data_IF_713571509664
#
_entry.id   IF_713571509664
#
_cell.length_a   1.000
_cell.length_b   1.000
_cell.length_c   1.000
_cell.angle_alpha   90.00
_cell.angle_beta   90.00
_cell.angle_gamma   90.00
#
_symmetry.space_group_name_H-M   'P 1'
#
loop_
_entity.id
_entity.type
_entity.pdbx_description
1 polymer ?
#
# COMPACT_ATOMS: atom_id res chain seq x y z
N UNK A 1 -18.37 20.60 -46.81
CA UNK A 1 -17.37 21.08 -45.57
C UNK A 1 -16.50 19.81 -45.71
N UNK A 2 -15.27 20.96 -46.26
CA UNK A 2 -13.71 20.19 -46.05
C UNK A 2 -13.88 19.85 -44.59
N UNK A 3 -13.77 18.62 -43.77
CA UNK A 3 -13.50 18.58 -42.59
C UNK A 3 -11.88 18.83 -42.17
N UNK A 4 -11.74 19.63 -40.83
CA UNK A 4 -10.53 19.95 -40.97
C UNK A 4 -9.81 18.81 -40.20
N UNK A 5 -8.54 18.35 -40.57
CA UNK A 5 -7.57 17.34 -40.01
C UNK A 5 -7.86 17.29 -38.17
N UNK A 6 -8.50 18.18 -37.50
CA UNK A 6 -8.57 18.17 -36.17
C UNK A 6 -10.08 16.84 -35.53
N UNK A 7 -11.18 17.28 -37.01
CA UNK A 7 -12.20 16.55 -36.98
C UNK A 7 -12.25 15.13 -37.47
N UNK A 8 -10.99 14.95 -38.43
CA UNK A 8 -10.76 13.44 -38.97
C UNK A 8 -10.01 12.50 -37.88
N UNK A 9 -9.68 13.52 -36.87
CA UNK A 9 -8.68 12.45 -35.88
C UNK A 9 -9.94 12.09 -34.69
N UNK A 10 -10.50 13.37 -34.23
CA UNK A 10 -11.84 12.99 -33.35
C UNK A 10 -12.67 12.13 -33.50
N UNK A 11 -13.18 12.27 -35.09
CA UNK A 11 -14.36 11.42 -35.74
C UNK A 11 -13.78 9.75 -35.43
N UNK A 12 -12.15 9.65 -35.58
CA UNK A 12 -11.76 8.15 -35.56
C UNK A 12 -12.23 7.46 -34.30
N UNK A 13 -12.38 6.49 -33.45
CA UNK A 13 -12.53 6.12 -32.25
C UNK A 13 -11.31 5.19 -32.02
N UNK A 14 -11.02 4.69 -32.97
CA UNK A 14 -9.63 4.23 -32.53
C UNK A 14 -8.01 4.64 -32.45
N UNK A 15 -7.86 5.49 -33.11
CA UNK A 15 -6.95 6.86 -32.91
C UNK A 15 -7.31 7.58 -31.26
N UNK A 16 -8.97 8.22 -31.21
CA UNK A 16 -9.25 8.55 -30.12
C UNK A 16 -8.97 7.36 -28.98
N UNK A 17 -9.10 6.38 -29.11
CA UNK A 17 -8.90 5.37 -28.25
C UNK A 17 -6.96 5.47 -27.56
N UNK A 18 -6.60 4.89 -28.63
CA UNK A 18 -4.84 4.99 -28.81
C UNK A 18 -4.39 6.19 -27.77
N UNK A 19 -4.99 7.53 -28.45
CA UNK A 19 -4.69 8.75 -27.86
C UNK A 19 -4.57 8.67 -25.98
N UNK A 20 -6.07 8.22 -25.90
CA UNK A 20 -6.54 8.31 -24.07
C UNK A 20 -6.12 7.59 -23.18
N UNK A 21 -5.53 6.10 -24.15
CA UNK A 21 -5.13 5.14 -23.46
C UNK A 21 -3.48 5.99 -22.69
N UNK A 22 -3.26 6.63 -23.52
CA UNK A 22 -1.34 7.44 -23.27
C UNK A 22 -1.25 8.41 -22.12
N UNK A 23 -2.66 9.36 -21.75
CA UNK A 23 -2.68 10.23 -21.02
C UNK A 23 -3.11 9.94 -19.68
N UNK A 24 -2.32 10.27 -18.48
CA UNK A 24 -2.41 9.93 -17.00
C UNK A 24 -4.01 10.12 -16.73
N UNK A 25 -4.31 9.24 -15.88
CA UNK A 25 -5.90 8.61 -15.89
C UNK A 25 -6.90 10.09 -15.40
N UNK A 26 -6.47 11.39 -14.73
CA UNK A 26 -7.18 12.37 -14.13
C UNK A 26 -7.59 13.20 -15.74
N UNK A 27 -6.45 13.14 -16.70
CA UNK A 27 -6.90 14.05 -17.97
C UNK A 27 -7.78 13.21 -19.15
N UNK A 28 -7.80 11.79 -18.71
CA UNK A 28 -8.96 11.32 -19.41
C UNK A 28 -10.28 11.75 -18.94
N UNK A 29 -10.38 11.28 -17.88
CA UNK A 29 -11.59 11.83 -17.16
C UNK A 29 -12.11 13.24 -17.17
N UNK A 30 -11.33 14.16 -17.66
CA UNK A 30 -11.38 15.70 -17.49
C UNK A 30 -11.94 15.64 -19.17
N UNK A 31 -11.46 14.57 -19.99
CA UNK A 31 -11.96 14.71 -21.24
C UNK A 31 -13.36 14.35 -21.10
N UNK A 32 -13.99 13.18 -20.95
CA UNK A 32 -15.42 12.89 -20.72
C UNK A 32 -16.34 14.49 -21.06
N UNK A 33 -16.11 15.31 -20.19
CA UNK A 33 -16.69 16.83 -20.31
C UNK A 33 -16.90 17.23 -21.72
N UNK A 34 -15.72 16.55 -22.77
CA UNK A 34 -16.22 17.38 -23.96
C UNK A 34 -16.82 17.30 -25.49
N UNK A 35 -17.39 16.03 -25.15
CA UNK A 35 -17.97 15.57 -25.80
C UNK A 35 -18.73 14.23 -25.69
N UNK A 36 -20.38 13.73 -26.34
CA UNK A 36 -20.94 12.59 -25.92
C UNK A 36 -19.99 11.38 -26.25
N UNK A 37 -19.46 11.16 -27.71
CA UNK A 37 -18.47 10.71 -27.94
C UNK A 37 -17.45 9.75 -27.30
N UNK A 38 -16.72 10.97 -26.63
CA UNK A 38 -15.62 10.29 -25.43
C UNK A 38 -16.05 10.40 -24.10
N UNK A 39 -16.94 10.74 -23.49
CA UNK A 39 -17.76 10.59 -23.25
C UNK A 39 -18.54 8.82 -22.67
N UNK A 40 -18.76 8.22 -23.68
CA UNK A 40 -19.21 6.95 -23.49
C UNK A 40 -18.01 6.23 -24.24
N UNK A 41 -16.92 6.41 -24.66
CA UNK A 41 -15.68 5.93 -25.16
C UNK A 41 -14.93 5.70 -23.94
N UNK A 42 -14.71 7.04 -22.59
CA UNK A 42 -14.46 6.56 -21.73
C UNK A 42 -15.13 6.00 -20.73
N UNK A 43 -15.80 5.79 -20.84
CA UNK A 43 -17.23 5.02 -19.62
C UNK A 43 -17.11 3.99 -19.67
N UNK A 44 -16.62 3.64 -21.29
CA UNK A 44 -16.72 1.84 -21.39
C UNK A 44 -15.80 1.43 -20.58
N UNK A 45 -16.34 0.56 -19.43
CA UNK A 45 -15.01 -0.30 -18.82
C UNK A 45 -14.22 -0.84 -19.43
N UNK A 46 -14.07 -1.73 -20.71
CA UNK A 46 -12.99 -1.86 -21.38
C UNK A 46 -12.39 -0.95 -21.70
N UNK A 47 -12.12 -0.02 -22.04
CA UNK A 47 -11.33 1.32 -22.10
C UNK A 47 -10.87 1.10 -20.68
N UNK A 48 -11.29 1.32 -19.51
CA UNK A 48 -11.01 2.16 -17.97
C UNK A 48 -9.66 0.39 -18.21
N UNK A 49 -10.25 -0.41 -18.41
CA UNK A 49 -9.16 -1.96 -17.81
C UNK A 49 -7.87 -1.75 -18.81
N UNK A 50 -8.29 -1.44 -20.30
CA UNK A 50 -7.20 -1.20 -20.96
C UNK A 50 -6.24 -0.35 -20.70
N UNK A 51 -6.56 1.04 -20.29
CA UNK A 51 -5.71 2.02 -19.79
C UNK A 51 -5.05 1.42 -18.28
N UNK A 52 -5.32 0.71 -17.53
CA UNK A 52 -5.12 0.53 -16.47
C UNK A 52 -3.86 -0.49 -17.21
N UNK A 53 -4.09 -1.69 -17.79
CA UNK A 53 -3.49 -2.12 -18.31
C UNK A 53 -1.71 -1.98 -18.76
N UNK A 54 -1.72 -0.91 -19.78
CA UNK A 54 -1.33 0.04 -19.97
C UNK A 54 -0.08 0.02 -18.69
N UNK A 55 -0.97 1.39 -18.09
CA UNK A 55 -0.27 1.97 -17.17
C UNK A 55 0.87 0.50 -16.25
N UNK A 56 0.15 -0.10 -16.20
CA UNK A 56 0.70 -1.32 -14.91
C UNK A 56 1.96 -1.52 -15.58
N UNK A 57 1.90 -1.58 -17.59
CA UNK A 57 2.98 -2.28 -17.98
C UNK A 57 4.09 -1.14 -18.34
N UNK A 58 3.79 -0.05 -18.29
CA UNK A 58 4.07 0.58 -19.04
C UNK A 58 4.78 2.26 -18.17
N UNK A 59 4.10 1.92 -17.08
CA UNK A 59 4.57 3.07 -16.24
C UNK A 59 4.98 2.50 -15.07
N UNK A 60 6.13 2.64 -14.69
CA UNK A 60 7.06 2.09 -13.69
C UNK A 60 7.06 3.09 -12.25
N UNK A 61 6.36 4.28 -12.42
CA UNK A 61 6.55 5.81 -11.50
C UNK A 61 5.01 5.70 -10.85
N UNK A 62 5.10 4.78 -9.49
CA UNK A 62 3.93 5.22 -8.42
C UNK A 62 4.70 6.72 -7.57
N UNK A 63 3.28 7.35 -7.92
CA UNK A 63 3.12 8.47 -6.87
C UNK A 63 3.58 7.75 -5.36
N UNK A 64 4.12 8.93 -4.87
CA UNK A 64 3.96 8.68 -3.17
C UNK A 64 2.89 9.68 -2.47
N UNK A 65 1.89 8.78 -1.64
CA UNK A 65 1.34 9.71 -0.80
C UNK A 65 1.61 9.47 0.45
N UNK A 66 2.34 10.58 0.98
CA UNK A 66 2.77 10.59 1.94
C UNK A 66 1.19 10.58 3.03
N UNK A 67 0.95 10.22 3.85
CA UNK A 67 -0.52 9.85 4.81
C UNK A 67 -0.85 10.00 5.95
N UNK A 68 -0.79 11.03 6.30
CA UNK A 68 -1.06 11.74 7.99
C UNK A 68 -2.66 11.27 8.46
N UNK A 69 -2.50 10.41 9.52
CA UNK A 69 -3.53 9.86 10.61
C UNK A 69 -4.10 11.24 11.38
N UNK A 70 -4.99 11.73 11.70
CA UNK A 70 -5.88 12.54 12.19
C UNK A 70 -6.97 12.39 12.87
N UNK A 71 -7.07 12.59 14.37
CA UNK A 71 -8.28 12.24 14.64
C UNK A 71 -9.49 13.81 14.58
N UNK A 72 -10.64 13.37 14.26
CA UNK A 72 -11.42 13.90 13.97
C UNK A 72 -12.38 14.65 15.51
N UNK A 73 -13.27 16.28 15.24
CA UNK A 73 -13.95 16.28 16.51
C UNK A 73 -14.75 15.33 17.19
N UNK A 74 -15.09 14.30 16.65
CA UNK A 74 -15.93 13.42 17.04
C UNK A 74 -14.88 11.92 17.56
N UNK A 75 -13.79 12.06 17.62
CA UNK A 75 -12.74 11.28 18.16
C UNK A 75 -12.28 10.41 17.29
N UNK A 76 -13.05 10.09 15.86
CA UNK A 76 -12.60 9.33 14.66
C UNK A 76 -11.59 9.82 13.88
N UNK A 77 -10.87 8.66 13.85
CA UNK A 77 -9.48 8.63 13.27
C UNK A 77 -9.59 9.25 11.06
N UNK A 78 -8.91 9.85 10.49
CA UNK A 78 -9.25 10.12 9.32
C UNK A 78 -7.59 9.75 8.80
N UNK A 79 -7.58 10.08 7.23
CA UNK A 79 -6.27 9.68 6.58
C UNK A 79 -6.31 10.98 5.94
N UNK A 80 -5.59 11.46 5.77
CA UNK A 80 -4.90 12.73 4.69
C UNK A 80 -3.93 12.21 3.90
N UNK A 81 -3.95 12.78 2.64
CA UNK A 81 -3.12 12.88 1.58
C UNK A 81 -1.56 14.42 1.81
N UNK A 82 -0.84 14.18 2.58
CA UNK A 82 -0.29 15.23 2.43
C UNK A 82 0.81 15.48 0.78
N UNK A 83 0.90 16.35 0.70
CA UNK A 83 1.54 16.78 -0.80
C UNK A 83 2.98 16.23 -0.82
N UNK A 84 3.45 15.47 -1.69
CA UNK A 84 5.34 15.00 -1.72
C UNK A 84 6.26 16.31 -1.49
N UNK A 85 5.80 17.87 -2.59
CA UNK A 85 6.63 18.49 -1.94
C UNK A 85 6.33 19.46 -1.69
N UNK A 86 6.69 20.89 -0.97
CA UNK A 86 6.23 22.09 0.26
C UNK A 86 5.57 22.93 -1.13
N UNK A 87 6.46 23.30 -1.69
CA UNK A 87 6.09 23.83 -2.73
C UNK A 87 5.29 23.90 -3.40
N UNK A 88 4.18 22.67 -3.96
CA UNK A 88 3.20 22.50 -4.31
C UNK A 88 2.31 22.69 -3.53
N UNK A 89 1.93 24.23 -3.78
CA UNK A 89 0.87 24.92 -2.90
C UNK A 89 -0.64 24.45 -3.80
N UNK A 90 -0.38 23.86 -4.35
CA UNK A 90 -1.91 23.15 -4.87
C UNK A 90 -2.17 21.96 -3.66
N UNK A 91 -3.12 22.09 -3.28
CA UNK A 91 -4.22 21.64 -2.11
C UNK A 91 -3.11 20.50 -1.07
N UNK A 92 -3.45 20.37 -0.17
CA UNK A 92 -3.95 19.55 0.95
C UNK A 92 -5.17 18.46 0.52
N UNK A 93 -5.18 17.50 -0.33
CA UNK A 93 -5.94 17.01 -0.90
C UNK A 93 -6.47 16.45 0.52
N UNK A 94 -7.12 17.07 1.21
CA UNK A 94 -8.41 16.81 1.99
C UNK A 94 -9.97 16.33 1.43
N UNK A 95 -9.60 16.46 -0.21
CA UNK A 95 -11.01 16.24 -0.40
C UNK A 95 -11.23 14.63 -1.65
N UNK A 96 -10.50 13.91 -1.79
CA UNK A 96 -10.35 13.16 -2.82
C UNK A 96 -10.72 11.54 -2.13
N UNK A 97 -10.16 11.52 -1.01
CA UNK A 97 -10.74 9.81 -0.58
C UNK A 97 -12.39 10.07 0.06
N UNK A 98 -13.24 9.54 -1.06
CA UNK A 98 -14.21 9.76 -1.47
C UNK A 98 -15.30 9.62 -0.15
N UNK A 99 -14.68 9.44 1.35
CA UNK A 99 -15.59 9.31 2.53
C UNK A 99 -14.22 9.27 3.55
N UNK A 100 -13.82 9.98 4.57
CA UNK A 100 -13.45 9.45 5.86
C UNK A 100 -12.67 7.96 6.11
N UNK A 101 -11.98 7.49 6.03
CA UNK A 101 -11.10 5.83 6.33
C UNK A 101 -10.31 6.34 7.51
N UNK A 102 -10.27 5.04 8.46
CA UNK A 102 -9.70 5.39 9.60
C UNK A 102 -8.02 4.85 9.61
N UNK A 103 -8.00 4.05 8.52
CA UNK A 103 -6.54 3.75 7.85
C UNK A 103 -6.33 3.19 6.42
N UNK A 104 -5.04 3.61 5.94
CA UNK A 104 -4.98 2.66 4.43
C UNK A 104 -4.29 1.45 4.32
N UNK A 105 -4.89 0.25 4.14
CA UNK A 105 -3.73 -0.91 4.21
C UNK A 105 -2.46 -1.10 3.96
N UNK A 106 -3.04 -1.09 2.05
CA UNK A 106 -2.72 -1.24 0.68
C UNK A 106 -2.46 -0.51 -0.31
N UNK A 107 -2.04 -0.41 -0.91
CA UNK A 107 -2.39 0.04 -2.26
C UNK A 107 -1.24 -1.23 -2.99
N UNK A 108 -2.32 -1.44 -4.09
CA UNK A 108 -2.07 -2.62 -5.16
C UNK A 108 -2.56 -2.63 -6.79
N UNK A 109 -1.74 -2.31 -7.79
CA UNK A 109 -1.73 -1.35 -8.77
C UNK A 109 -3.56 -0.48 -9.34
N UNK A 110 -3.03 0.74 -8.43
CA UNK A 110 -4.07 1.88 -8.28
C UNK A 110 -5.65 1.62 -7.78
N UNK A 111 -5.61 0.37 -6.72
CA UNK A 111 -6.64 0.27 -5.88
C UNK A 111 -5.86 0.78 -4.83
N UNK A 112 -6.68 0.93 -3.73
CA UNK A 112 -6.40 1.05 -1.85
C UNK A 112 -7.38 0.11 -1.69
N UNK A 113 -6.85 -0.30 -0.56
CA UNK A 113 -7.41 -0.94 0.51
C UNK A 113 -7.69 -0.65 2.08
N UNK A 114 -8.85 -0.16 2.54
CA UNK A 114 -8.67 1.00 3.33
C UNK A 114 -9.56 -0.01 4.83
N UNK A 115 -9.26 0.35 5.76
CA UNK A 115 -10.04 -0.15 7.32
C UNK A 115 -11.24 0.92 6.87
N UNK A 116 -12.63 0.82 7.23
CA UNK A 116 -13.73 1.38 7.35
C UNK A 116 -14.17 1.00 9.35
N UNK A 117 -13.95 1.76 9.98
CA UNK A 117 -14.10 1.75 11.46
C UNK A 117 -14.81 0.68 12.20
N UNK A 118 -14.25 -0.69 12.34
CA UNK A 118 -14.62 -1.84 12.29
C UNK A 118 -15.23 -1.69 13.92
N UNK A 119 -16.29 -2.24 14.22
CA UNK A 119 -16.92 -2.28 15.72
C UNK A 119 -16.22 -2.94 16.24
N UNK A 120 -15.51 -2.60 17.50
CA UNK A 120 -15.08 -3.46 18.76
C UNK A 120 -15.97 -4.84 18.55
N UNK A 121 -15.15 -6.32 18.88
CA UNK A 121 -15.21 -7.54 19.16
C UNK A 121 -16.67 -7.74 19.49
N UNK A 122 -17.63 -8.40 19.67
CA UNK A 122 -18.90 -8.49 20.86
C UNK A 122 -18.74 -10.19 21.48
N UNK A 123 -19.06 -10.63 22.56
CA UNK A 123 -19.66 -11.51 22.78
C UNK A 123 -20.97 -11.88 23.24
N UNK A 124 -21.86 -12.99 22.28
CA UNK A 124 -22.44 -13.70 22.28
C UNK A 124 -22.89 -13.93 23.63
N UNK A 125 -23.71 -13.58 24.28
CA UNK A 125 -24.01 -13.70 26.00
C UNK A 125 -24.52 -15.28 26.11
N UNK A 126 -25.14 -15.96 24.94
CA UNK A 126 -25.50 -16.92 25.15
C UNK A 126 -24.95 -17.93 24.74
N UNK A 127 -24.04 -17.93 23.13
CA UNK A 127 -23.28 -19.06 23.29
C UNK A 127 -21.79 -18.86 23.55
N UNK A 128 -21.50 -17.67 24.19
CA UNK A 128 -20.19 -17.19 24.77
C UNK A 128 -19.22 -17.09 23.19
N UNK A 129 -19.49 -17.36 22.19
CA UNK A 129 -19.41 -16.94 20.14
C UNK A 129 -18.53 -15.81 20.55
N UNK A 130 -17.30 -15.21 20.16
CA UNK A 130 -17.01 -14.11 19.44
C UNK A 130 -17.27 -13.79 18.33
N UNK A 131 -18.01 -12.51 18.42
CA UNK A 131 -18.74 -12.27 16.92
C UNK A 131 -17.91 -10.94 16.84
N UNK A 132 -17.33 -11.14 15.01
CA UNK A 132 -16.45 -9.86 14.79
C UNK A 132 -17.20 -9.00 13.29
N UNK A 133 -17.41 -8.43 13.02
CA UNK A 133 -18.01 -7.34 11.83
C UNK A 133 -16.52 -6.44 11.74
N UNK A 134 -16.42 -6.77 10.57
CA UNK A 134 -15.33 -6.08 9.74
C UNK A 134 -15.74 -5.62 8.34
N UNK A 135 -15.61 -4.43 8.48
CA UNK A 135 -15.68 -3.37 7.37
C UNK A 135 -14.55 -2.69 6.90
N UNK A 136 -14.49 -3.11 5.04
CA UNK A 136 -13.18 -2.67 4.53
C UNK A 136 -13.85 -1.90 3.28
N UNK A 137 -12.83 -1.12 2.55
CA UNK A 137 -13.36 -0.54 1.77
C UNK A 137 -11.96 -0.55 0.21
N UNK A 138 -12.55 -1.19 -0.47
CA UNK A 138 -11.85 -0.93 -2.01
C UNK A 138 -12.19 0.30 -2.81
N UNK A 139 -11.08 1.31 -2.70
CA UNK A 139 -11.04 2.59 -3.38
C UNK A 139 -10.52 2.85 -4.38
N UNK A 140 -10.74 3.79 -5.66
CA UNK A 140 -9.56 4.39 -6.83
C UNK A 140 -10.43 5.50 -6.31
N UNK A 141 -9.23 6.61 -5.72
CA UNK A 141 -8.94 7.76 -6.26
C UNK A 141 -9.52 8.57 -7.04
N UNK A 142 -8.72 8.54 -8.00
CA UNK A 142 -8.12 8.94 -9.14
C UNK A 142 -9.78 8.98 -10.04
N UNK A 143 -11.06 7.76 -9.54
CA UNK A 143 -12.07 8.11 -10.71
C UNK A 143 -13.11 8.42 -9.79
N UNK A 144 -12.88 7.97 -8.18
CA UNK A 144 -13.73 8.86 -7.37
C UNK A 144 -14.90 7.04 -6.87
N UNK A 145 -14.22 6.07 -6.93
CA UNK A 145 -15.14 4.85 -6.60
C UNK A 145 -14.92 4.23 -5.60
N UNK A 146 -15.64 3.74 -5.10
CA UNK A 146 -15.61 2.87 -3.23
C UNK A 146 -16.43 1.78 -3.67
N UNK A 147 -16.08 0.69 -2.95
CA UNK A 147 -16.68 -0.43 -2.68
C UNK A 147 -16.15 -0.87 -1.41
N UNK A 148 -17.77 -1.34 -0.74
CA UNK A 148 -17.72 -1.29 0.76
C UNK A 148 -18.16 -3.22 1.16
N UNK A 149 -17.12 -3.37 1.70
CA UNK A 149 -16.52 -4.78 1.67
C UNK A 149 -17.00 -5.37 3.44
N UNK A 150 -17.92 -6.65 4.06
CA UNK A 150 -18.41 -6.59 4.98
C UNK A 150 -18.11 -7.91 5.24
N UNK A 151 -17.28 -8.24 6.12
CA UNK A 151 -17.13 -9.60 6.53
C UNK A 151 -17.53 -9.69 8.20
N UNK A 152 -18.57 -10.74 8.27
CA UNK A 152 -19.17 -11.72 9.81
C UNK A 152 -18.34 -12.88 10.15
N UNK A 153 -17.45 -12.83 11.04
CA UNK A 153 -16.90 -14.08 11.69
C UNK A 153 -17.50 -14.31 12.55
N UNK A 154 -18.08 -15.37 13.18
CA UNK A 154 -18.23 -15.97 14.66
C UNK A 154 -17.73 -17.49 15.24
N UNK A 155 -16.93 -17.21 15.60
CA UNK A 155 -15.65 -17.79 16.38
C UNK A 155 -16.00 -18.41 17.54
N UNK A 156 -15.48 -18.99 18.37
CA UNK A 156 -15.39 -20.01 19.97
C UNK A 156 -14.48 -18.66 20.56
N UNK A 157 -13.52 -17.97 19.74
CA UNK A 157 -12.17 -17.61 20.34
C UNK A 157 -12.06 -16.32 19.74
N UNK A 158 -11.26 -15.19 20.48
CA UNK A 158 -11.11 -13.83 19.86
C UNK A 158 -10.02 -14.31 18.90
N UNK A 159 -10.22 -13.48 17.57
CA UNK A 159 -9.04 -13.63 16.65
C UNK A 159 -9.16 -12.68 15.99
N UNK A 160 -7.54 -12.18 15.36
CA UNK A 160 -7.17 -11.08 14.56
C UNK A 160 -7.34 -11.13 13.26
N UNK A 161 -8.12 -10.01 12.53
CA UNK A 161 -8.32 -10.12 10.75
C UNK A 161 -7.39 -9.43 10.21
N UNK A 162 -6.81 -9.83 8.76
CA UNK A 162 -5.66 -8.52 8.70
C UNK A 162 -6.06 -8.82 6.74
N UNK A 163 -6.74 -8.40 6.31
CA UNK A 163 -6.66 -8.41 4.93
C UNK A 163 -5.83 -7.77 4.22
N UNK A 164 -5.57 -8.82 3.51
CA UNK A 164 -4.62 -7.98 1.64
C UNK A 164 -5.31 -8.01 0.29
N UNK A 165 -4.94 -6.96 -0.41
CA UNK A 165 -5.60 -6.58 -1.84
C UNK A 165 -4.99 -7.66 -3.00
N UNK A 166 -5.42 -8.17 -3.44
CA UNK A 166 -4.95 -8.80 -4.79
C UNK A 166 -5.39 -8.30 -6.24
N UNK A 167 -4.96 -7.46 -7.01
CA UNK A 167 -5.11 -6.81 -8.17
C UNK A 167 -4.30 -6.96 -9.38
N UNK A 168 -4.21 -7.77 -10.35
CA UNK A 168 -2.92 -8.44 -11.25
C UNK A 168 -3.89 -7.93 -12.48
N UNK A 169 -3.89 -6.84 -12.91
CA UNK A 169 -4.47 -6.08 -14.46
C UNK A 169 -3.96 -7.17 -15.36
N UNK A 170 -2.91 -7.98 -15.23
CA UNK A 170 -2.43 -8.30 -16.63
C UNK A 170 -3.24 -9.97 -16.36
N UNK A 171 -3.40 -10.20 -15.49
CA UNK A 171 -4.03 -10.85 -15.56
C UNK A 171 -5.74 -11.77 -15.25
N UNK A 172 -6.20 -10.42 -14.43
CA UNK A 172 -8.12 -10.38 -14.58
C UNK A 172 -8.45 -9.05 -14.17
N UNK A 173 -9.24 -8.58 -14.90
CA UNK A 173 -9.79 -7.13 -14.54
C UNK A 173 -10.73 -6.99 -13.14
N UNK A 174 -10.91 -8.32 -12.27
CA UNK A 174 -10.82 -8.33 -11.57
C UNK A 174 -9.90 -8.59 -9.91
N UNK A 175 -10.41 -8.10 -8.85
CA UNK A 175 -9.37 -8.05 -7.94
C UNK A 175 -9.96 -9.18 -6.70
N UNK A 176 -8.99 -9.31 -5.63
CA UNK A 176 -9.57 -9.87 -4.55
C UNK A 176 -9.24 -9.57 -3.31
N UNK A 177 -9.87 -10.06 -2.65
CA UNK A 177 -9.32 -9.64 -0.87
C UNK A 177 -9.22 -10.62 0.02
N UNK A 178 -7.97 -10.79 0.46
CA UNK A 178 -7.19 -12.45 0.82
C UNK A 178 -7.56 -11.63 2.63
N UNK A 179 -8.17 -12.61 3.56
CA UNK A 179 -8.27 -12.37 4.77
C UNK A 179 -7.88 -13.41 5.72
N UNK A 180 -6.81 -12.99 6.56
CA UNK A 180 -6.35 -14.18 6.83
C UNK A 180 -6.79 -13.90 8.36
N UNK A 181 -7.17 -15.18 9.17
CA UNK A 181 -7.75 -15.01 10.84
C UNK A 181 -6.90 -15.68 11.73
N UNK A 182 -5.94 -15.38 12.23
CA UNK A 182 -5.40 -15.71 13.71
C UNK A 182 -5.85 -15.98 15.08
N UNK A 183 -6.17 -17.17 15.58
CA UNK A 183 -6.44 -17.52 16.86
C UNK A 183 -5.03 -16.75 18.07
N UNK A 184 -6.05 -16.39 19.03
CA UNK A 184 -5.31 -15.68 19.89
C UNK A 184 -4.55 -16.17 21.31
N UNK A 185 -5.64 -17.42 21.33
CA UNK A 185 -5.12 -18.80 23.14
C UNK A 185 -5.54 -19.71 22.40
N UNK A 186 -6.30 -20.73 21.73
CA UNK A 186 -5.94 -22.05 21.89
C UNK A 186 -4.15 -22.35 21.98
N UNK A 187 -4.48 -23.82 22.41
CA UNK A 187 -3.31 -24.85 22.38
C UNK A 187 -2.22 -24.90 20.75
N UNK A 188 -3.44 -24.85 19.93
CA UNK A 188 -2.84 -24.43 18.17
C UNK A 188 -2.32 -23.00 18.32
N UNK A 189 -1.54 -22.65 19.04
CA UNK A 189 -1.08 -21.18 18.80
C UNK A 189 -0.13 -21.07 17.19
N UNK A 190 -0.92 -20.51 16.31
CA UNK A 190 -0.62 -19.67 15.29
C UNK A 190 -1.33 -20.49 14.13
N UNK A 191 -2.49 -20.93 14.08
CA UNK A 191 -3.30 -21.77 13.17
C UNK A 191 -4.40 -20.50 12.37
N UNK A 192 -3.80 -20.20 11.08
CA UNK A 192 -4.54 -19.08 9.87
C UNK A 192 -5.36 -19.52 9.53
N UNK A 193 -6.81 -19.23 9.33
CA UNK A 193 -7.81 -19.58 8.22
C UNK A 193 -7.36 -18.19 7.24
N UNK A 194 -8.02 -18.68 6.12
CA UNK A 194 -7.95 -18.05 5.09
C UNK A 194 -9.46 -17.83 4.11
N UNK A 195 -10.62 -16.47 4.40
CA UNK A 195 -11.04 -16.38 3.57
C UNK A 195 -11.10 -15.32 2.76
N UNK A 196 -11.16 -15.43 1.00
CA UNK A 196 -11.31 -15.05 -0.18
C UNK A 196 -12.69 -14.20 -0.48
N UNK A 197 -12.35 -13.02 -0.55
CA UNK A 197 -13.48 -12.24 -1.99
C UNK A 197 -13.19 -12.42 -3.10
N UNK A 198 -14.24 -11.94 -3.61
CA UNK A 198 -13.68 -12.07 -5.66
C UNK A 198 -14.64 -11.00 -5.79
N UNK A 199 -14.52 -9.68 -6.55
CA UNK A 199 -14.97 -8.93 -7.05
C UNK A 199 -15.96 -9.72 -8.00
N UNK A 200 -15.15 -10.42 -9.21
CA UNK A 200 -15.92 -11.29 -10.11
C UNK A 200 -17.48 -11.53 -9.83
N UNK A 201 -17.20 -12.66 -8.81
CA UNK A 201 -18.41 -13.33 -7.90
C UNK A 201 -19.43 -12.24 -7.00
N UNK A 202 -18.74 -11.46 -6.55
CA UNK A 202 -19.10 -10.56 -5.54
C UNK A 202 -19.79 -11.03 -4.09
N UNK A 203 -18.73 -12.21 -3.70
CA UNK A 203 -18.49 -13.05 -2.65
C UNK A 203 -17.36 -13.73 -2.13
N UNK A 204 -17.70 -14.26 -0.59
CA UNK A 204 -16.67 -14.90 -0.06
C UNK A 204 -16.37 -16.50 -0.47
N UNK A 205 -15.84 -16.93 -0.68
CA UNK A 205 -15.42 -18.37 -0.31
C UNK A 205 -14.19 -18.55 0.61
N UNK A 206 -14.73 -19.38 1.88
CA UNK A 206 -14.17 -20.19 2.73
C UNK A 206 -12.90 -21.62 2.20
N UNK A 207 -11.71 -20.83 2.75
CA UNK A 207 -10.91 -21.74 2.47
C UNK A 207 -10.06 -23.06 3.44
N UNK A 208 -10.39 -22.52 4.90
CA UNK A 208 -10.34 -23.10 5.94
C UNK A 208 -8.59 -23.36 6.83
N UNK A 209 -8.06 -23.90 7.23
CA UNK A 209 -6.88 -23.70 8.34
C UNK A 209 -5.84 -24.31 7.30
N UNK A 210 -4.52 -23.37 7.10
CA UNK A 210 -3.52 -23.44 6.48
C UNK A 210 -1.86 -23.88 7.11
N UNK A 211 -1.74 -22.86 7.98
CA UNK A 211 -1.02 -23.06 9.15
C UNK A 211 -0.25 -22.46 10.23
N UNK A 212 0.11 -23.25 10.33
CA UNK A 212 0.66 -22.63 12.38
C UNK A 212 1.88 -22.08 12.63
N UNK A 213 1.75 -20.93 13.30
CA UNK A 213 2.93 -19.93 13.48
C UNK A 213 3.12 -18.19 12.35
N UNK A 214 2.09 -18.50 11.71
CA UNK A 214 2.31 -16.94 11.13
C UNK A 214 1.94 -16.01 11.70
N UNK A 215 2.82 -14.92 12.08
CA UNK A 215 2.07 -13.90 12.59
C UNK A 215 1.53 -12.81 11.79
N UNK A 216 0.16 -13.12 11.61
CA UNK A 216 -0.45 -12.61 10.43
C UNK A 216 -0.12 -10.62 10.32
N UNK A 217 0.23 -10.51 11.63
CA UNK A 217 -0.19 -8.79 11.97
C UNK A 217 0.82 -8.12 11.16
N UNK A 218 2.03 -8.54 10.24
CA UNK A 218 3.19 -7.65 9.43
C UNK A 218 3.14 -8.16 8.22
N UNK A 219 2.42 -8.55 7.95
CA UNK A 219 2.21 -9.27 6.24
C UNK A 219 2.31 -8.23 5.52
N UNK A 220 3.50 -8.16 3.88
CA UNK A 220 3.69 -7.76 3.16
C UNK A 220 3.26 -8.18 1.58
N UNK A 221 1.88 -7.74 1.03
CA UNK A 221 1.87 -8.06 -0.48
C UNK A 221 2.93 -7.50 -1.21
N UNK A 222 3.60 -8.78 -1.70
CA UNK A 222 4.66 -7.78 -2.78
C UNK A 222 4.31 -9.26 -4.28
N UNK A 223 4.23 -8.82 -5.22
CA UNK A 223 3.83 -9.15 -6.67
C UNK A 223 3.22 -11.13 -6.58
N UNK A 224 1.68 -10.69 -6.04
CA UNK A 224 1.13 -12.00 -5.65
C UNK A 224 1.34 -12.81 -4.88
N UNK A 225 2.13 -12.71 -3.97
CA UNK A 225 2.57 -13.08 -2.60
C UNK A 225 2.66 -12.27 -0.98
N UNK A 226 2.09 -12.79 -0.34
CA UNK A 226 1.76 -11.91 1.01
C UNK A 226 2.91 -12.70 1.85
N UNK A 227 3.89 -11.86 2.80
CA UNK A 227 4.91 -11.84 3.06
C UNK A 227 5.37 -11.59 4.67
N UNK A 228 5.85 -12.44 5.22
CA UNK A 228 6.02 -12.03 6.97
C UNK A 228 7.40 -12.90 6.80
N UNK A 229 8.10 -11.67 7.64
CA UNK A 229 9.38 -11.99 8.70
C UNK A 229 8.95 -12.74 9.91
N UNK A 230 9.94 -13.74 9.79
CA UNK A 230 9.81 -14.25 11.31
C UNK A 230 10.99 -14.26 12.56
N UNK A 231 10.68 -14.13 13.54
CA UNK A 231 12.19 -13.89 14.14
C UNK A 231 13.25 -14.62 14.55
N UNK A 232 12.58 -16.01 13.68
CA UNK A 232 12.89 -17.55 13.77
C UNK A 232 14.47 -17.61 12.04
N UNK A 233 14.19 -16.34 11.76
CA UNK A 233 14.87 -15.75 10.74
C UNK A 233 14.51 -16.93 9.02
N UNK A 234 13.22 -16.87 8.73
CA UNK A 234 12.39 -17.69 7.80
C UNK A 234 11.66 -16.76 7.12
N UNK A 235 11.69 -16.21 6.26
CA UNK A 235 10.30 -15.46 5.21
C UNK A 235 9.45 -16.80 4.83
N UNK A 236 8.33 -16.46 5.62
CA UNK A 236 6.85 -17.01 5.25
C UNK A 236 6.09 -16.29 4.24
N UNK A 237 5.92 -17.27 3.35
CA UNK A 237 5.18 -16.30 2.30
C UNK A 237 3.72 -17.11 1.77
N UNK A 238 2.44 -16.73 1.19
CA UNK A 238 1.38 -17.38 1.04
C UNK A 238 1.21 -16.70 -0.09
N UNK A 239 1.40 -18.19 -1.41
CA UNK A 239 1.05 -17.78 -2.72
C UNK A 239 -0.36 -17.71 -2.96
N UNK A 240 -1.34 -16.65 -3.57
CA UNK A 240 -2.22 -16.24 -3.67
C UNK A 240 -3.14 -17.03 -4.26
N UNK A 241 -2.54 -17.85 -5.21
CA UNK A 241 -3.20 -18.23 -6.91
C UNK A 241 -3.33 -19.60 -6.29
N UNK A 242 -1.78 -20.29 -5.77
CA UNK A 242 -1.88 -21.36 -5.48
C UNK A 242 -2.62 -22.02 -3.70
N UNK A 243 -2.86 -20.92 -2.97
CA UNK A 243 -3.23 -21.09 -1.80
C UNK A 243 -2.20 -21.92 -0.63
N UNK A 244 -1.12 -21.40 -1.15
CA UNK A 244 -0.47 -22.41 -0.71
C UNK A 244 1.00 -21.32 0.47
N UNK A 245 1.16 -22.09 1.22
CA UNK A 245 2.72 -20.95 2.04
C UNK A 245 3.99 -21.95 2.14
N UNK A 246 4.81 -21.06 2.16
CA UNK A 246 6.47 -21.54 1.44
C UNK A 246 6.78 -20.91 2.31
N UNK A 247 8.38 -21.33 2.99
CA UNK A 247 9.39 -20.82 3.52
C UNK A 247 10.43 -20.91 2.71
N UNK A 248 11.07 -19.89 3.24
CA UNK A 248 12.56 -19.32 2.50
C UNK A 248 13.31 -19.36 4.07
N UNK A 249 14.24 -19.78 4.23
CA UNK A 249 14.86 -20.12 5.25
C UNK A 249 16.90 -19.73 4.52
N UNK A 250 17.17 -18.79 5.43
CA UNK A 250 18.66 -18.10 5.34
C UNK A 250 19.80 -19.02 5.42
N UNK A 251 20.32 -18.81 4.29
CA UNK A 251 21.71 -19.82 4.67
C UNK A 251 23.35 -19.33 5.27
N UNK A 252 23.05 -17.80 5.12
CA UNK A 252 24.14 -16.71 5.75
C UNK A 252 23.72 -16.54 7.17
N UNK A 253 25.08 -16.72 8.07
CA UNK A 253 24.79 -16.76 9.70
C UNK A 253 24.62 -15.21 10.37
N UNK A 254 25.30 -14.52 9.06
CA UNK A 254 25.30 -13.17 9.48
C UNK A 254 24.23 -11.95 9.99
N UNK A 255 22.94 -12.65 9.98
CA UNK A 255 21.50 -12.09 11.07
C UNK A 255 21.05 -12.69 11.97
N UNK A 256 21.86 -12.86 12.72
CA UNK A 256 21.71 -13.76 14.03
C UNK A 256 21.30 -12.44 15.05
N UNK A 257 21.03 -11.44 15.27
CA UNK A 257 20.64 -9.90 15.65
C UNK A 257 20.31 -8.56 15.51
N UNK A 258 19.28 -9.36 14.07
CA UNK A 258 18.74 -8.00 13.47
C UNK A 258 17.71 -7.26 14.05
N UNK A 259 17.97 -5.94 14.25
CA UNK A 259 17.02 -4.61 14.85
C UNK A 259 16.71 -4.52 13.21
N UNK A 260 15.38 -5.36 12.82
CA UNK A 260 14.86 -4.79 11.76
C UNK A 260 13.98 -3.67 11.88
N UNK A 261 13.87 -2.45 11.37
CA UNK A 261 13.37 -1.27 11.34
C UNK A 261 11.95 -0.79 10.69
N UNK A 262 12.44 -1.66 9.30
CA UNK A 262 11.20 -1.85 8.07
C UNK A 262 11.34 -3.00 7.46
N UNK A 263 9.92 -3.53 6.84
CA UNK A 263 9.88 -4.94 5.93
C UNK A 263 8.39 -4.34 5.14
N UNK A 264 8.63 -4.22 3.95
CA UNK A 264 7.49 -3.38 3.07
C UNK A 264 7.92 -3.51 1.37
N UNK A 265 7.68 -3.07 0.69
CA UNK A 265 7.49 -3.11 -0.75
C UNK A 265 7.74 -2.25 -1.40
N UNK A 266 8.60 -1.63 -2.28
CA UNK A 266 8.81 -0.82 -2.99
C UNK A 266 9.45 -1.02 -4.73
N UNK A 267 8.64 -0.49 -5.59
CA UNK A 267 9.16 -1.01 -6.77
C UNK A 267 8.88 -2.52 -7.53
N UNK A 268 7.89 -2.96 -6.70
CA UNK A 268 7.66 -4.37 -7.18
C UNK A 268 8.71 -5.37 -6.53
N UNK A 269 9.62 -4.69 -5.82
CA UNK A 269 10.25 -5.42 -4.74
C UNK A 269 10.47 -4.91 -3.11
N UNK A 270 10.53 -6.30 -2.62
CA UNK A 270 10.51 -6.75 -1.07
C UNK A 270 11.87 -6.54 -0.68
N UNK A 271 11.81 -5.38 0.32
CA UNK A 271 12.90 -4.60 1.05
C UNK A 271 12.93 -4.87 2.53
N UNK A 272 14.04 -4.67 3.13
CA UNK A 272 13.97 -5.38 4.60
C UNK A 272 15.47 -4.09 5.23
N UNK A 273 14.80 -3.13 5.97
CA UNK A 273 15.91 -2.75 6.45
C UNK A 273 16.30 -2.87 7.95
N UNK A 274 17.80 -2.97 8.27
CA UNK A 274 17.91 -3.27 9.46
C UNK A 274 19.02 -2.14 10.05
N UNK A 275 18.61 -1.68 11.18
CA UNK A 275 19.88 -1.34 11.84
C UNK A 275 21.41 -1.47 11.89
N UNK A 276 22.32 -1.32 11.99
CA UNK A 276 23.47 -1.71 12.24
C UNK A 276 23.93 -2.05 13.53
N UNK A 277 24.33 -3.24 14.13
CA UNK A 277 24.43 -3.55 15.29
C UNK A 277 25.65 -2.48 16.13
N UNK A 278 26.58 -2.23 15.66
CA UNK A 278 27.92 -1.65 15.87
C UNK A 278 28.18 -0.21 15.55
N UNK A 279 27.07 0.28 14.45
CA UNK A 279 27.07 1.89 14.73
C UNK A 279 25.88 2.38 14.57
N UNK A 280 25.95 3.34 15.16
CA UNK A 280 24.49 3.95 15.53
C UNK A 280 24.14 5.02 14.45
N UNK A 281 22.75 4.78 14.28
CA UNK A 281 21.65 5.66 12.69
C UNK A 281 22.79 5.37 11.50
N UNK A 282 23.18 3.88 11.51
CA UNK A 282 23.57 3.42 10.30
C UNK A 282 22.53 2.49 10.12
N UNK A 283 21.82 2.45 8.79
CA UNK A 283 21.17 0.75 8.27
C UNK A 283 21.39 0.34 6.96
N UNK A 284 21.16 -0.93 6.87
CA UNK A 284 21.20 -1.35 5.93
C UNK A 284 19.90 -2.05 5.05
N UNK A 285 19.87 -1.70 3.63
CA UNK A 285 18.80 -1.78 2.71
C UNK A 285 18.87 -2.93 2.05
N UNK A 286 18.03 -4.38 2.31
CA UNK A 286 18.26 -5.36 2.10
C UNK A 286 17.17 -5.29 1.12
N UNK A 287 17.30 -6.28 -0.52
CA UNK A 287 16.74 -6.25 -1.31
C UNK A 287 16.18 -8.06 -1.39
N UNK A 288 14.94 -8.79 -1.78
CA UNK A 288 14.66 -10.10 -2.00
C UNK A 288 15.12 -10.15 -3.50
N UNK A 289 15.87 -11.71 -3.76
CA UNK A 289 16.47 -11.93 -4.75
C UNK A 289 14.44 -12.74 -5.44
N UNK A 290 14.61 -11.79 -7.00
CA UNK A 290 13.46 -12.46 -8.09
C UNK A 290 13.01 -14.24 -7.96
N UNK A 291 13.82 -14.92 -8.01
CA UNK A 291 14.30 -15.96 -7.71
C UNK A 291 14.03 -16.32 -6.12
N UNK A 292 14.11 -15.90 -5.20
CA UNK A 292 13.77 -16.10 -3.79
C UNK A 292 14.92 -17.22 -3.83
N UNK A 293 16.68 -16.65 -3.90
CA UNK A 293 17.84 -17.37 -3.44
C UNK A 293 17.83 -16.73 -1.97
N UNK A 294 17.88 -15.61 -1.73
CA UNK A 294 18.42 -14.82 -0.90
C UNK A 294 18.20 -13.67 -0.88
N UNK A 295 19.11 -12.36 0.27
CA UNK A 295 18.63 -11.15 0.53
C UNK A 295 19.86 -10.74 -0.08
N UNK A 296 19.77 -9.38 -1.30
CA UNK A 296 20.85 -8.66 -1.78
C UNK A 296 21.25 -7.61 -0.89
N UNK A 297 22.42 -7.02 -0.08
CA UNK A 297 22.58 -5.52 0.25
C UNK A 297 22.30 -4.66 -0.83
N UNK A 298 22.09 -3.97 -1.17
CA UNK A 298 21.62 -2.82 -2.22
C UNK A 298 21.44 -1.73 -1.65
N UNK A 299 21.72 -0.92 -0.56
CA UNK A 299 22.01 0.43 -0.50
C UNK A 299 22.83 0.37 1.62
N UNK A 300 23.66 1.13 1.70
CA UNK A 300 23.94 1.67 2.94
C UNK A 300 23.54 3.24 3.04
N UNK A 301 22.70 3.31 4.46
CA UNK A 301 22.20 4.71 4.67
C UNK A 301 22.71 5.18 6.27
N UNK A 302 23.15 6.09 6.36
CA UNK A 302 24.01 6.54 7.19
C UNK A 302 23.63 8.32 7.50
N UNK A 303 22.21 8.06 8.67
CA UNK A 303 21.68 9.13 9.16
C UNK A 303 22.46 10.00 9.61
N UNK A 304 23.60 9.92 10.81
CA UNK A 304 24.58 11.06 11.22
C UNK A 304 24.79 11.63 10.35
N UNK A 305 24.58 12.08 8.82
CA UNK A 305 25.11 12.85 7.93
C UNK A 305 23.35 13.80 7.68
N UNK A 306 22.31 13.40 7.76
CA UNK A 306 20.97 14.23 7.70
C UNK A 306 20.85 14.58 9.21
N UNK A 307 21.30 14.21 10.08
CA UNK A 307 21.09 15.01 11.77
C UNK A 307 22.09 16.11 11.46
N UNK A 308 23.51 15.88 11.19
CA UNK A 308 24.16 16.98 10.70
C UNK A 308 23.64 18.51 10.02
N UNK A 309 22.88 17.90 8.96
CA UNK A 309 22.38 18.58 7.54
C UNK A 309 21.18 19.54 8.08
N UNK A 310 20.40 18.67 9.17
CA UNK A 310 19.00 19.54 9.06
C UNK A 310 18.78 19.84 10.71
N UNK A 311 20.14 20.09 11.86
CA UNK A 311 20.19 19.82 12.55
C UNK A 311 19.16 19.41 13.90
N UNK A 312 19.43 18.13 13.41
CA UNK A 312 18.35 17.47 14.33
C UNK A 312 19.23 16.70 15.08
N UNK A 313 19.12 16.22 16.77
CA UNK A 313 19.61 15.67 17.47
C UNK A 313 18.43 14.34 17.94
N UNK A 314 18.82 12.92 17.11
CA UNK A 314 18.12 11.95 17.78
C UNK A 314 19.05 11.43 18.82
N UNK A 315 18.20 10.88 19.49
CA UNK A 315 18.87 9.89 20.87
C UNK A 315 18.21 8.67 20.36
N UNK A 316 18.94 7.37 20.38
CA UNK A 316 19.11 6.40 20.76
C UNK A 316 17.24 5.20 20.74
N UNK A 317 16.58 6.07 20.82
CA UNK A 317 15.09 5.41 21.15
C UNK A 317 14.50 5.08 19.58
N UNK A 318 14.04 3.99 19.69
CA UNK A 318 13.53 3.13 18.51
C UNK A 318 12.33 3.96 17.76
N UNK A 319 12.08 4.67 18.52
CA UNK A 319 10.54 5.25 17.98
C UNK A 319 10.96 6.80 17.55
N UNK A 320 11.91 6.97 17.49
CA UNK A 320 12.72 8.34 17.05
C UNK A 320 12.91 8.33 15.28
N UNK A 321 12.60 7.41 15.15
CA UNK A 321 13.14 7.04 13.49
C UNK A 321 12.07 6.30 13.05
N UNK A 322 10.79 6.50 12.45
CA UNK A 322 10.64 5.70 11.26
C UNK A 322 10.91 6.01 9.54
N UNK A 323 10.67 4.84 8.58
CA UNK A 323 10.79 4.88 7.53
C UNK A 323 9.98 4.27 6.59
N UNK A 324 10.25 4.74 5.38
CA UNK A 324 9.44 3.95 4.45
C UNK A 324 10.41 4.07 3.13
N UNK A 325 10.67 2.90 2.58
CA UNK A 325 11.63 2.71 1.97
C UNK A 325 10.49 3.09 0.21
N UNK A 326 11.39 3.68 -0.83
CA UNK A 326 10.60 4.25 -1.51
C UNK A 326 11.22 4.22 -3.11
N UNK A 327 11.14 3.45 -3.56
CA UNK A 327 12.68 3.40 -5.03
C UNK A 327 11.58 4.08 -6.65
N UNK A 328 11.55 5.32 -6.32
CA UNK A 328 11.40 6.03 -7.68
C UNK A 328 11.90 6.06 -8.71
N UNK A 329 11.55 5.33 -10.43
CA UNK A 329 11.91 5.52 -11.24
C UNK A 329 12.04 6.25 -12.42
N UNK A 330 11.12 7.76 -12.08
CA UNK A 330 11.61 8.99 -12.92
C UNK A 330 11.69 10.05 -12.28
N UNK A 331 12.90 10.19 -10.93
CA UNK A 331 13.50 12.02 -11.18
C UNK A 331 15.33 11.06 -10.55
N UNK A 332 15.46 10.53 -11.35
CA UNK A 332 17.25 9.62 -11.20
C UNK A 332 17.53 8.64 -10.33
N UNK A 333 16.78 8.59 -9.45
CA UNK A 333 17.65 8.26 -7.95
C UNK A 333 16.84 7.57 -6.53
N UNK A 334 16.66 6.56 -7.03
CA UNK A 334 15.57 5.39 -5.68
C UNK A 334 16.15 6.17 -4.00
N UNK A 335 14.62 6.34 -3.21
CA UNK A 335 14.69 7.39 -2.15
C UNK A 335 14.36 6.44 -0.71
N UNK A 336 14.45 6.60 0.10
CA UNK A 336 13.94 6.60 1.49
C UNK A 336 13.49 7.90 2.08
N UNK A 337 12.02 7.27 2.05
CA UNK A 337 10.97 8.48 3.15
C UNK A 337 11.78 8.30 4.92
N UNK A 338 11.74 9.33 5.26
CA UNK A 338 12.45 9.18 6.65
C UNK A 338 11.55 9.92 7.67
N UNK A 339 10.87 9.54 8.74
CA UNK A 339 10.22 10.66 9.60
C UNK A 339 10.59 10.65 10.90
N UNK A 340 11.24 11.84 11.03
CA UNK A 340 12.48 11.89 12.47
C UNK A 340 11.84 12.77 13.02
N UNK A 341 11.70 12.51 14.60
CA UNK A 341 10.95 13.04 15.84
C UNK A 341 12.68 13.91 16.55
N UNK A 342 12.90 15.35 16.38
CA UNK A 342 13.63 15.71 17.48
C UNK A 342 13.75 15.78 19.13
N UNK A 343 14.74 15.17 19.61
CA UNK A 343 14.69 15.10 20.69
C UNK A 343 14.79 16.23 21.74
N UNK A 344 14.97 17.39 21.01
CA UNK A 344 14.78 18.92 21.73
C UNK A 344 13.38 19.22 21.75
N UNK A 345 12.48 18.92 20.64
CA UNK A 345 11.66 19.40 20.20
C UNK A 345 10.30 18.13 19.72
N UNK A 346 9.91 17.44 20.59
CA UNK A 346 9.11 16.50 20.38
C UNK A 346 7.83 16.56 20.41
N UNK A 347 7.67 18.09 19.95
CA UNK A 347 6.61 18.34 19.48
C UNK A 347 6.18 18.07 17.91
N UNK A 348 7.41 18.30 17.23
CA UNK A 348 7.41 18.34 15.44
C UNK A 348 8.31 16.84 15.34
N UNK A 349 7.71 16.52 14.08
CA UNK A 349 8.19 15.83 12.79
C UNK A 349 8.76 16.27 11.64
N UNK A 350 10.17 15.86 11.07
CA UNK A 350 10.67 16.29 9.97
C UNK A 350 10.43 15.36 8.96
N UNK A 351 9.83 15.19 8.22
CA UNK A 351 9.81 14.25 6.93
C UNK A 351 10.59 14.79 6.04
N UNK A 352 11.98 13.56 5.63
CA UNK A 352 12.98 14.00 5.08
C UNK A 352 12.93 12.71 3.70
N UNK A 353 12.97 13.19 2.57
CA UNK A 353 13.49 12.38 1.26
C UNK A 353 15.19 12.34 1.59
N UNK A 354 15.27 10.87 1.65
CA UNK A 354 16.84 10.61 1.91
C UNK A 354 17.26 9.62 -0.05
N UNK A 355 18.20 10.36 -0.14
CA UNK A 355 18.99 9.49 -1.43
C UNK A 355 19.53 8.13 -1.35
N UNK A 356 19.51 7.05 -1.90
CA UNK A 356 19.66 5.94 -1.65
C UNK A 356 21.26 5.99 -2.40
N UNK A 357 21.02 6.90 -3.42
CA UNK A 357 22.42 6.56 -4.54
C UNK A 357 23.35 7.75 -4.15
N UNK A 358 23.10 8.91 -3.59
CA UNK A 358 24.35 10.57 -3.57
C UNK A 358 24.27 10.57 -2.63
N UNK A 359 23.43 9.51 -1.39
CA UNK A 359 23.31 10.29 0.10
C UNK A 359 22.77 11.96 -0.36
N UNK A 360 22.59 12.17 -0.25
CA UNK A 360 21.58 13.85 -0.38
C UNK A 360 20.62 13.79 -0.26
N UNK A 361 20.38 14.69 0.56
CA UNK A 361 18.63 14.84 1.49
C UNK A 361 18.18 16.18 1.50
N UNK A 362 16.67 16.28 1.03
CA UNK A 362 15.79 17.28 1.43
C UNK A 362 14.55 17.05 2.78
N UNK A 363 14.49 18.20 3.32
CA UNK A 363 13.22 18.34 3.94
C UNK A 363 12.09 18.57 2.96
N UNK A 364 10.78 17.77 3.20
CA UNK A 364 9.28 17.87 2.21
C UNK A 364 8.60 18.34 3.59
N UNK A 365 8.33 18.47 4.46
CA UNK A 365 7.74 18.77 5.49
C UNK A 365 8.30 18.57 7.17
N UNK A 366 7.86 20.17 7.53
CA UNK A 366 7.54 19.51 9.25
C UNK A 366 6.45 19.73 9.93
N UNK A 367 6.27 19.45 10.31
CA UNK A 367 4.67 18.74 11.26
C UNK A 367 4.57 18.72 12.78
N UNK A 368 3.45 18.75 13.19
CA UNK A 368 3.72 18.30 14.87
C UNK A 368 3.28 16.86 14.95
N UNK A 369 3.68 16.34 15.68
CA UNK A 369 4.26 14.84 16.17
C UNK A 369 3.07 14.01 16.93
N UNK A 370 1.86 15.04 16.93
CA UNK A 370 0.22 14.20 17.06
C UNK A 370 -0.01 13.04 16.52
N UNK A 371 0.15 12.85 14.92
CA UNK A 371 0.07 12.14 14.04
C UNK A 371 1.07 11.38 13.77
N UNK A 372 0.39 9.71 13.41
CA UNK A 372 1.29 8.99 12.81
C UNK A 372 1.52 8.76 11.08
N UNK A 373 2.29 8.97 10.82
CA UNK A 373 2.56 9.18 9.10
C UNK A 373 3.17 7.76 8.71
N UNK A 374 2.69 7.76 7.42
CA UNK A 374 3.54 6.35 6.15
C UNK A 374 3.05 6.64 4.88
N UNK A 375 4.25 6.44 4.47
CA UNK A 375 4.31 6.82 2.97
C UNK A 375 3.78 5.30 2.41
N UNK A 376 3.52 5.59 1.14
CA UNK A 376 2.64 4.54 0.12
C UNK A 376 3.04 4.98 -1.29
N UNK A 377 2.99 3.65 -2.01
CA UNK A 377 2.73 3.36 -3.66
C UNK A 377 2.17 3.57 -4.01
N UNK A 378 1.40 4.40 -5.17
CA UNK A 378 -0.07 4.68 -5.29
C UNK A 378 0.36 5.18 -7.07
N UNK A 379 -0.43 4.22 -7.56
CA UNK A 379 -0.93 4.42 -9.18
C UNK A 379 -2.16 5.08 -9.27
N UNK A 380 -2.29 5.98 -10.12
CA UNK A 380 -3.06 7.11 -10.90
C UNK A 380 -3.61 5.57 -11.86
N UNK A 381 -4.91 5.12 -11.95
CA UNK A 381 -5.33 3.99 -12.74
C UNK A 381 -6.97 4.30 -13.02
N UNK A 382 -7.53 3.73 -14.46
CA UNK A 382 -9.23 3.80 -14.38
C UNK A 382 -9.53 2.75 -13.97
N UNK A 383 -8.94 1.80 -13.13
CA UNK A 383 -9.74 0.43 -12.47
C UNK A 383 -10.67 0.66 -11.45
N UNK A 384 -11.89 0.01 -11.66
CA UNK A 384 -13.07 0.00 -11.27
C UNK A 384 -13.06 -0.87 -9.93
N UNK A 385 -13.54 -0.17 -8.90
CA UNK A 385 -14.02 -0.84 -7.55
C UNK A 385 -15.02 -2.03 -7.65
N UNK A 386 -16.02 -2.10 -8.60
CA UNK A 386 -17.57 -2.46 -8.53
C UNK A 386 -17.50 -2.91 -10.04
N UNK A 387 -18.68 -4.07 -10.31
CA UNK A 387 -18.51 -4.81 -11.35
C UNK A 387 -18.94 -4.21 -12.46
N UNK A 388 -19.18 -4.43 -13.95
CA UNK A 388 -19.33 -3.94 -14.73
C UNK A 388 -20.48 -3.56 -15.30
N UNK A 389 -21.75 -4.12 -14.16
CA UNK A 389 -23.06 -4.37 -14.37
C UNK A 389 -24.44 -3.10 -14.29
N UNK A 390 -23.49 -1.99 -13.74
CA UNK A 390 -24.28 -0.90 -13.12
C UNK A 390 -23.76 0.60 -13.90
N UNK A 391 -24.12 1.19 -15.05
CA UNK A 391 -23.78 2.03 -15.93
C UNK A 391 -25.81 2.59 -16.14
#
# INVERSE_FOLDING_TARGET
MKHSPGDAVAGNKDLMTDIFLRLPAKDVIRCKCVCKEWLALISNPQFGYSHTLRFCRNNRYPRVLLLRKISDDTGNMKVCVVPFRSNDQNTLVENNICEPVSSILQSCNGLLLCDANTPPQSTNPRTKNFEQRCSYRVINPAINCCFNLTYNSIKPYPHFLMPFLYYEPQESPYYKVILFSEFSWTSQRGAVEISVYSSETDSWTEYGVFYQGVPVKFGVYCNGFVHWFSPHKILIYFDIKKLCFNELRWTSYEFCILNVQYFGQSGGNLHLVVANPKRELEYHIWELEKDYCGWILKYHMDLNRICEGVNLKVQYHADQVSMSVVCQENEEEDSAILFLSDSNDDEKIKIVSYNLNNHGSRILHELNQEYSFKALQYFETLSRTTRFDHV
#
